data_IF_446703265847
#
_entry.id   IF_446703265847
#
_cell.length_a   1.000
_cell.length_b   1.000
_cell.length_c   1.000
_cell.angle_alpha   90.00
_cell.angle_beta   90.00
_cell.angle_gamma   90.00
#
_symmetry.space_group_name_H-M   'P 1'
#
loop_
_entity.id
_entity.type
_entity.pdbx_description
1 polymer ?
#
# COMPACT_ATOMS: atom_id res chain seq x y z
N UNK A 1 -9.35 -5.44 -30.74
CA UNK A 1 -10.21 -7.00 -31.30
C UNK A 1 -10.77 -5.65 -33.17
N UNK A 2 -11.20 -4.77 -32.91
CA UNK A 2 -12.06 -4.05 -33.90
C UNK A 2 -10.98 -3.27 -34.70
N UNK A 3 -10.02 -3.02 -34.72
CA UNK A 3 -9.15 -1.81 -34.76
C UNK A 3 -8.72 -1.54 -35.95
N UNK A 4 -9.06 -2.56 -37.02
CA UNK A 4 -9.42 -2.27 -38.56
C UNK A 4 -10.96 -2.07 -39.10
N UNK A 5 -11.65 -1.71 -37.90
CA UNK A 5 -13.09 -1.24 -38.35
C UNK A 5 -13.13 0.39 -37.78
N UNK A 6 -12.45 1.02 -38.70
CA UNK A 6 -12.14 2.38 -38.70
C UNK A 6 -13.24 3.10 -39.57
N UNK A 7 -13.66 4.57 -39.48
CA UNK A 7 -14.57 5.21 -40.70
C UNK A 7 -14.42 4.74 -42.01
N UNK A 8 -13.18 4.94 -42.10
CA UNK A 8 -12.67 5.07 -43.49
C UNK A 8 -12.71 3.33 -44.21
N UNK A 9 -12.31 2.37 -43.38
CA UNK A 9 -12.66 0.75 -44.18
C UNK A 9 -13.71 0.43 -44.17
N UNK A 10 -15.46 1.03 -43.49
CA UNK A 10 -16.82 1.23 -43.14
C UNK A 10 -17.09 1.42 -43.91
N UNK A 11 -16.80 2.72 -44.42
CA UNK A 11 -17.29 3.79 -45.32
C UNK A 11 -17.06 2.56 -47.00
N UNK A 12 -15.81 3.14 -47.50
CA UNK A 12 -15.02 1.95 -48.64
C UNK A 12 -15.68 0.44 -48.66
N UNK A 13 -16.05 -0.08 -47.65
CA UNK A 13 -16.53 -1.13 -48.05
C UNK A 13 -18.23 -1.48 -48.06
N UNK A 14 -18.91 -0.39 -47.61
CA UNK A 14 -20.45 0.20 -47.78
C UNK A 14 -19.96 0.85 -49.10
N UNK A 15 -19.77 1.37 -49.65
CA UNK A 15 -19.40 2.03 -50.85
C UNK A 15 -19.04 1.32 -51.95
N UNK A 16 -18.08 -0.07 -52.10
CA UNK A 16 -18.18 -0.82 -52.60
C UNK A 16 -19.46 -2.12 -52.82
N UNK A 17 -20.41 -1.60 -51.71
CA UNK A 17 -21.54 -2.76 -52.03
C UNK A 17 -22.22 -1.80 -52.49
N UNK A 18 -22.54 -0.71 -52.96
CA UNK A 18 -23.54 -0.15 -54.05
C UNK A 18 -23.19 -0.64 -55.06
N UNK A 19 -24.79 -1.28 -55.54
CA UNK A 19 -24.79 -1.66 -56.95
C UNK A 19 -24.33 -0.97 -58.27
N UNK A 20 -23.88 -1.35 -59.22
CA UNK A 20 -23.34 -0.44 -60.50
C UNK A 20 -24.45 0.32 -61.23
N UNK A 21 -24.75 1.47 -61.36
CA UNK A 21 -25.30 2.55 -62.04
C UNK A 21 -25.64 4.17 -61.26
N UNK A 22 -25.39 3.39 -59.84
CA UNK A 22 -25.38 4.72 -58.64
C UNK A 22 -23.86 5.35 -58.58
N UNK A 23 -24.13 6.66 -58.23
CA UNK A 23 -23.11 7.62 -58.20
C UNK A 23 -22.38 7.76 -56.41
N UNK A 24 -21.46 7.07 -56.43
CA UNK A 24 -20.73 7.18 -55.09
C UNK A 24 -19.89 8.25 -54.55
N UNK A 25 -19.32 8.69 -55.30
CA UNK A 25 -18.12 9.79 -55.05
C UNK A 25 -18.98 10.68 -54.06
N UNK A 26 -17.54 11.21 -53.78
CA UNK A 26 -17.73 12.32 -52.38
C UNK A 26 -19.05 13.49 -52.88
N UNK A 27 -19.87 13.75 -51.97
CA UNK A 27 -20.69 15.14 -52.40
C UNK A 27 -22.07 14.45 -52.93
N UNK A 28 -22.42 13.14 -53.33
CA UNK A 28 -23.57 12.36 -53.99
C UNK A 28 -24.38 11.92 -52.58
N UNK A 29 -25.62 12.16 -53.09
CA UNK A 29 -26.52 11.99 -51.80
C UNK A 29 -25.90 10.54 -50.83
N UNK A 30 -26.10 9.36 -51.46
CA UNK A 30 -25.48 7.80 -51.52
C UNK A 30 -23.75 8.15 -50.10
N UNK A 31 -23.20 8.72 -50.82
CA UNK A 31 -22.00 9.00 -50.34
C UNK A 31 -21.95 9.69 -48.73
N UNK A 32 -22.90 11.07 -48.68
CA UNK A 32 -23.28 11.56 -47.47
C UNK A 32 -23.81 10.58 -46.83
N UNK A 33 -25.19 9.71 -46.70
CA UNK A 33 -25.74 8.94 -46.39
C UNK A 33 -25.47 7.75 -45.31
N UNK A 34 -24.10 7.19 -46.72
CA UNK A 34 -23.39 5.97 -45.82
C UNK A 34 -22.10 6.50 -44.91
N UNK A 35 -21.46 7.84 -45.24
CA UNK A 35 -20.51 8.50 -44.63
C UNK A 35 -20.80 8.89 -42.42
N UNK A 36 -22.59 9.24 -42.64
CA UNK A 36 -22.76 9.09 -41.67
C UNK A 36 -23.30 8.18 -40.82
N UNK A 37 -23.51 6.94 -41.38
CA UNK A 37 -23.52 5.95 -41.41
C UNK A 37 -22.44 5.04 -40.73
N UNK A 38 -21.30 4.83 -41.30
CA UNK A 38 -19.72 4.43 -41.14
C UNK A 38 -19.21 5.43 -39.69
N UNK A 39 -19.51 6.48 -39.77
CA UNK A 39 -19.41 6.87 -38.34
C UNK A 39 -19.87 6.68 -36.87
N UNK A 40 -21.48 6.21 -37.43
CA UNK A 40 -22.17 5.67 -36.06
C UNK A 40 -21.80 4.08 -36.06
N UNK A 41 -21.08 3.60 -37.10
CA UNK A 41 -20.59 2.23 -36.57
C UNK A 41 -19.18 1.87 -36.37
N UNK A 42 -18.51 2.97 -36.43
CA UNK A 42 -17.09 3.27 -35.97
C UNK A 42 -17.16 3.38 -34.36
N UNK A 43 -18.10 4.31 -33.65
CA UNK A 43 -18.31 4.52 -32.77
C UNK A 43 -18.62 2.82 -31.64
N UNK A 44 -20.23 2.17 -32.41
CA UNK A 44 -20.24 1.21 -31.92
C UNK A 44 -19.10 -0.24 -31.90
N UNK A 45 -17.98 -0.14 -32.86
CA UNK A 45 -17.03 -0.81 -32.96
C UNK A 45 -16.12 -0.50 -31.56
N UNK A 46 -15.69 0.99 -31.14
CA UNK A 46 -15.16 1.17 -30.40
C UNK A 46 -16.08 1.34 -28.90
N UNK A 47 -17.03 0.93 -28.73
CA UNK A 47 -17.68 0.47 -27.73
C UNK A 47 -17.65 -0.44 -27.50
N UNK A 48 -17.64 -1.76 -28.69
CA UNK A 48 -17.86 -3.53 -28.22
C UNK A 48 -16.52 -3.55 -28.29
N UNK A 49 -15.44 -2.96 -28.26
CA UNK A 49 -13.47 -3.20 -27.90
C UNK A 49 -13.77 -2.63 -26.66
N UNK A 50 -14.28 -1.98 -26.26
CA UNK A 50 -14.45 -1.19 -24.92
C UNK A 50 -15.31 -2.28 -24.01
N UNK A 51 -16.47 -2.75 -24.45
CA UNK A 51 -16.96 -4.06 -23.21
C UNK A 51 -16.21 -4.72 -23.84
N UNK A 52 -15.56 -5.63 -24.59
CA UNK A 52 -14.37 -6.78 -24.31
C UNK A 52 -13.85 -6.77 -23.40
N UNK A 53 -12.83 -5.23 -23.36
CA UNK A 53 -12.00 -5.31 -22.37
C UNK A 53 -12.30 -5.51 -21.32
N UNK A 54 -13.65 -4.85 -20.93
CA UNK A 54 -14.06 -4.67 -19.18
C UNK A 54 -14.41 -6.05 -19.20
N UNK A 55 -14.85 -6.87 -20.05
CA UNK A 55 -15.04 -8.61 -19.25
C UNK A 55 -14.04 -9.35 -19.24
N UNK A 56 -12.64 -8.43 -18.98
CA UNK A 56 -11.59 -9.77 -18.45
C UNK A 56 -10.74 -8.65 -17.48
N UNK A 57 -10.61 -9.63 -16.22
CA UNK A 57 -9.86 -8.53 -15.17
C UNK A 57 -8.51 -8.00 -15.31
N UNK A 58 -7.85 -8.43 -16.30
CA UNK A 58 -6.35 -8.08 -16.43
C UNK A 58 -6.46 -6.12 -17.39
N UNK A 59 -7.89 -6.30 -17.92
CA UNK A 59 -8.10 -4.98 -18.71
C UNK A 59 -9.51 -4.25 -18.49
N UNK A 60 -9.81 -4.67 -17.28
CA UNK A 60 -11.09 -4.39 -17.06
C UNK A 60 -10.92 -2.86 -16.05
N UNK A 61 -11.44 -2.16 -15.79
CA UNK A 61 -11.47 -0.72 -15.23
C UNK A 61 -12.30 -1.10 -13.81
N UNK A 62 -11.77 -0.14 -12.57
CA UNK A 62 -11.91 -0.63 -11.31
C UNK A 62 -13.42 -1.19 -10.81
N UNK A 63 -14.60 -0.20 -11.60
CA UNK A 63 -15.82 -0.42 -11.13
C UNK A 63 -16.20 -1.76 -11.72
N UNK A 64 -15.86 -2.54 -13.05
CA UNK A 64 -15.97 -3.99 -13.51
C UNK A 64 -14.98 -4.75 -13.01
N UNK A 65 -13.82 -4.44 -12.52
CA UNK A 65 -13.12 -5.56 -12.07
C UNK A 65 -13.56 -5.64 -10.40
N UNK A 66 -14.02 -4.81 -9.87
CA UNK A 66 -15.08 -4.95 -8.64
C UNK A 66 -16.17 -6.09 -8.66
N UNK A 67 -16.93 -5.70 -10.02
CA UNK A 67 -17.61 -6.90 -10.23
C UNK A 67 -17.21 -8.44 -10.33
N UNK A 68 -16.41 -8.18 -11.21
CA UNK A 68 -15.52 -9.68 -11.52
C UNK A 68 -14.83 -10.68 -10.40
N UNK A 69 -14.54 -9.52 -9.42
CA UNK A 69 -13.98 -10.01 -7.96
C UNK A 69 -14.84 -10.58 -7.42
N UNK A 70 -16.10 -10.30 -7.74
CA UNK A 70 -17.07 -10.54 -6.46
C UNK A 70 -17.51 -11.90 -6.75
N UNK A 71 -17.79 -12.36 -8.01
CA UNK A 71 -17.59 -13.53 -8.36
C UNK A 71 -16.70 -14.78 -7.53
N UNK A 72 -15.69 -14.27 -6.98
CA UNK A 72 -14.97 -15.25 -6.46
C UNK A 72 -14.73 -14.68 -5.02
N UNK A 73 -15.79 -13.68 -4.39
CA UNK A 73 -16.07 -13.61 -3.28
C UNK A 73 -14.84 -12.24 -2.39
N UNK A 74 -14.56 -11.64 -3.38
CA UNK A 74 -13.86 -10.84 -3.11
C UNK A 74 -14.03 -9.50 -3.33
N UNK A 75 -14.18 -8.77 -2.13
CA UNK A 75 -14.51 -7.51 -2.26
C UNK A 75 -13.56 -6.49 -2.29
N UNK A 76 -13.47 -5.41 -2.87
CA UNK A 76 -12.72 -3.87 -2.95
C UNK A 76 -12.67 -3.34 -1.12
N UNK A 77 -11.12 -3.33 -1.03
CA UNK A 77 -11.20 -2.75 0.75
C UNK A 77 -11.57 -1.04 0.61
N UNK A 78 -12.81 -0.89 1.16
CA UNK A 78 -12.83 0.42 1.43
C UNK A 78 -11.92 1.15 2.58
N UNK A 79 -11.28 2.44 2.38
CA UNK A 79 -10.72 3.41 3.40
C UNK A 79 -11.20 3.18 4.61
N UNK A 80 -10.29 3.35 5.76
CA UNK A 80 -10.31 2.87 6.63
C UNK A 80 -9.67 4.13 7.67
N UNK A 81 -10.14 3.75 8.89
CA UNK A 81 -9.97 5.20 10.04
C UNK A 81 -8.75 5.08 10.06
N UNK A 82 -7.65 5.88 10.30
CA UNK A 82 -6.91 5.68 11.43
C UNK A 82 -6.69 5.67 13.03
N UNK A 83 -5.97 4.37 13.73
CA UNK A 83 -6.33 4.58 15.37
C UNK A 83 -4.86 4.89 15.43
N UNK A 84 -5.37 5.90 16.83
CA UNK A 84 -4.08 6.71 17.67
C UNK A 84 -4.01 6.14 19.10
N UNK A 85 -3.00 6.13 19.72
CA UNK A 85 -2.86 6.33 21.08
C UNK A 85 -3.10 7.66 21.20
N UNK A 86 -3.97 7.92 22.63
CA UNK A 86 -4.03 9.47 23.03
C UNK A 86 -3.94 9.39 24.06
N UNK A 87 -3.08 10.59 25.20
CA UNK A 87 -2.75 10.14 26.64
C UNK A 87 -3.25 11.67 26.96
N UNK A 88 -3.75 11.01 28.11
CA UNK A 88 -4.26 12.71 28.61
C UNK A 88 -3.39 12.83 30.12
N UNK A 89 -3.74 14.15 31.18
CA UNK A 89 -3.41 14.42 32.28
C UNK A 89 -4.68 14.10 33.22
N UNK A 90 -5.45 14.14 32.77
CA UNK A 90 -6.85 13.63 33.80
C UNK A 90 -7.56 12.45 32.67
N UNK A 91 -8.80 11.41 33.23
CA UNK A 91 -9.61 10.80 33.06
C UNK A 91 -10.30 11.11 31.58
N UNK A 92 -10.83 10.92 30.55
CA UNK A 92 -11.15 11.21 29.74
C UNK A 92 -12.41 10.40 28.97
N UNK A 93 -13.74 10.67 28.77
CA UNK A 93 -14.92 10.01 28.59
C UNK A 93 -14.74 9.51 27.41
N UNK A 94 -15.57 8.37 27.05
CA UNK A 94 -15.35 7.84 25.62
C UNK A 94 -16.64 8.76 25.07
N UNK A 95 -15.91 8.74 23.92
CA UNK A 95 -16.74 9.81 23.00
C UNK A 95 -16.23 11.29 22.91
N UNK A 96 -15.37 11.27 23.37
CA UNK A 96 -14.73 12.84 23.53
C UNK A 96 -14.02 12.94 22.51
N UNK A 97 -14.29 14.13 21.77
CA UNK A 97 -13.05 14.52 20.10
C UNK A 97 -12.22 15.51 20.83
N UNK A 98 -11.08 15.46 19.75
CA UNK A 98 -10.05 16.06 19.84
C UNK A 98 -9.38 16.58 18.37
N UNK A 99 -9.09 17.82 17.95
CA UNK A 99 -8.74 17.84 16.64
C UNK A 99 -7.13 18.11 16.63
N UNK A 100 -6.30 17.39 16.05
CA UNK A 100 -5.04 17.79 15.47
C UNK A 100 -5.05 18.14 14.38
N UNK A 101 -4.19 19.39 14.06
CA UNK A 101 -4.37 20.06 12.54
C UNK A 101 -5.85 19.91 12.05
N UNK A 102 -5.85 19.72 10.61
CA UNK A 102 -7.07 18.94 10.01
C UNK A 102 -8.00 17.93 9.87
N UNK A 103 -7.95 17.29 10.82
CA UNK A 103 -8.07 15.49 11.24
C UNK A 103 -8.61 16.16 12.88
N UNK A 104 -9.78 15.26 12.87
CA UNK A 104 -10.39 14.86 13.86
C UNK A 104 -10.53 13.30 14.72
N UNK A 105 -10.42 13.11 15.90
CA UNK A 105 -10.17 12.19 16.71
C UNK A 105 -11.21 12.27 17.71
N UNK A 106 -11.84 11.05 17.51
CA UNK A 106 -13.22 10.26 18.70
C UNK A 106 -12.53 9.72 19.79
N UNK A 107 -12.64 9.86 20.86
CA UNK A 107 -12.09 8.40 22.09
C UNK A 107 -13.11 7.59 21.81
N UNK A 108 -12.31 6.06 21.70
CA UNK A 108 -13.31 4.72 21.18
C UNK A 108 -13.18 3.87 22.53
N UNK A 109 -12.02 3.86 23.13
CA UNK A 109 -11.82 2.52 24.15
C UNK A 109 -10.67 3.15 24.83
N UNK A 110 -10.88 3.27 26.55
CA UNK A 110 -9.85 3.11 27.17
C UNK A 110 -8.75 2.18 26.82
N UNK A 111 -6.87 2.11 27.09
CA UNK A 111 -6.38 1.55 27.07
C UNK A 111 -5.53 1.07 28.15
N UNK A 112 -5.54 2.17 29.03
CA UNK A 112 -4.93 2.10 30.46
C UNK A 112 -5.69 3.10 31.11
N UNK A 113 -6.33 2.64 32.17
CA UNK A 113 -7.35 3.78 32.61
C UNK A 113 -6.28 4.64 33.90
N UNK A 114 -4.95 3.99 34.09
CA UNK A 114 -4.15 4.08 35.31
C UNK A 114 -3.08 5.33 34.91
N UNK A 115 -2.91 5.47 33.81
CA UNK A 115 -2.23 6.35 32.66
C UNK A 115 -3.01 7.33 31.86
N UNK A 116 -3.79 7.44 31.87
CA UNK A 116 -5.13 8.36 30.97
C UNK A 116 -4.43 7.74 29.57
N UNK A 117 -4.44 6.55 29.72
CA UNK A 117 -4.10 6.31 27.70
C UNK A 117 -5.50 5.49 26.93
N UNK A 118 -5.98 6.32 26.19
CA UNK A 118 -6.93 5.79 25.30
C UNK A 118 -6.55 5.21 23.86
N UNK A 119 -7.63 4.51 23.14
CA UNK A 119 -7.53 4.66 21.53
C UNK A 119 -8.65 5.58 20.76
N UNK A 120 -8.37 6.20 20.46
CA UNK A 120 -9.11 7.54 19.55
C UNK A 120 -8.99 6.88 17.71
N UNK A 121 -9.99 6.94 17.34
CA UNK A 121 -10.49 7.04 15.83
C UNK A 121 -10.39 7.94 15.30
N UNK A 122 -9.49 8.28 14.29
CA UNK A 122 -10.17 9.47 13.39
C UNK A 122 -10.95 9.26 12.58
N UNK A 123 -11.95 10.64 12.29
CA UNK A 123 -13.04 10.96 12.23
C UNK A 123 -13.25 10.70 10.35
N UNK A 124 -12.16 11.11 9.83
CA UNK A 124 -11.86 10.45 8.73
C UNK A 124 -11.10 9.52 8.50
N UNK A 125 -11.72 9.12 7.15
CA UNK A 125 -10.79 7.78 6.83
C UNK A 125 -9.91 7.94 5.80
N UNK A 126 -8.66 7.33 5.41
CA UNK A 126 -7.38 7.40 4.71
C UNK A 126 -6.24 7.77 5.06
N UNK A 127 -5.06 7.50 4.77
CA UNK A 127 -4.09 7.62 5.09
C UNK A 127 -3.27 8.75 5.66
N UNK A 128 -4.04 10.15 5.36
CA UNK A 128 -3.50 11.75 6.09
C UNK A 128 -3.40 11.70 7.79
N UNK A 129 -3.82 10.81 8.34
CA UNK A 129 -3.29 10.94 9.85
C UNK A 129 -2.11 10.35 10.32
N UNK A 130 -1.47 9.29 9.55
CA UNK A 130 -0.66 8.15 9.33
C UNK A 130 0.33 8.52 10.17
N UNK A 131 0.82 9.59 10.11
CA UNK A 131 1.95 10.62 10.37
C UNK A 131 1.48 11.61 11.86
N UNK A 132 0.81 11.68 11.86
CA UNK A 132 0.56 12.39 12.97
C UNK A 132 0.54 12.61 14.70
N UNK A 133 0.94 13.22 15.22
CA UNK A 133 1.68 12.82 16.42
C UNK A 133 1.82 14.24 17.38
N UNK A 134 1.19 14.54 18.49
CA UNK A 134 1.69 15.75 19.28
C UNK A 134 0.09 16.00 19.75
N UNK A 135 0.42 17.61 20.26
CA UNK A 135 -0.51 17.85 21.18
C UNK A 135 -1.93 18.20 20.09
N UNK A 136 -3.30 17.76 21.14
CA UNK A 136 -4.71 17.66 20.15
C UNK A 136 -5.19 19.15 21.39
N UNK A 137 -6.15 19.42 20.49
CA UNK A 137 -6.82 20.79 20.73
C UNK A 137 -8.36 19.90 21.47
N UNK A 138 -8.75 19.94 22.95
CA UNK A 138 -10.29 19.35 22.88
C UNK A 138 -10.94 19.94 22.51
N UNK A 139 -12.10 19.39 21.37
CA UNK A 139 -13.47 20.04 20.63
C UNK A 139 -14.73 19.80 21.95
N UNK A 140 -14.64 18.79 22.84
CA UNK A 140 -15.39 18.94 23.82
C UNK A 140 -14.96 18.90 25.09
N UNK A 141 -15.33 20.21 26.09
CA UNK A 141 -14.93 20.09 27.34
C UNK A 141 -14.80 19.02 27.84
N UNK A 142 -13.79 18.97 28.57
CA UNK A 142 -13.09 18.04 29.48
C UNK A 142 -12.69 18.24 31.23
N UNK A 143 -13.23 18.49 32.22
CA UNK A 143 -12.75 18.98 33.08
C UNK A 143 -11.62 18.31 33.90
N UNK A 144 -10.73 19.69 34.07
CA UNK A 144 -9.19 19.41 34.61
C UNK A 144 -8.34 18.96 33.43
N UNK A 145 -8.52 18.79 32.14
CA UNK A 145 -7.82 18.35 31.18
C UNK A 145 -7.34 19.98 30.66
N UNK A 146 -5.82 19.70 30.85
CA UNK A 146 -4.69 20.47 30.19
C UNK A 146 -4.03 20.47 29.12
N UNK A 147 -3.62 19.16 29.11
CA UNK A 147 -3.00 18.43 27.90
C UNK A 147 -3.66 17.22 27.35
N UNK A 148 -3.96 17.02 26.07
CA UNK A 148 -3.84 15.49 25.58
C UNK A 148 -3.20 15.55 24.22
N UNK A 149 -2.57 14.44 23.74
CA UNK A 149 -1.29 14.31 23.05
C UNK A 149 -1.38 13.02 21.82
N UNK A 150 -1.67 12.87 21.13
CA UNK A 150 -0.90 11.26 20.15
C UNK A 150 0.25 11.00 20.43
N UNK A 151 0.41 10.08 20.81
CA UNK A 151 1.75 9.49 21.30
C UNK A 151 2.54 8.37 20.37
N UNK A 152 1.19 7.64 19.35
CA UNK A 152 1.68 6.91 18.57
C UNK A 152 0.28 6.28 17.71
N UNK A 153 0.66 6.18 16.38
CA UNK A 153 -0.18 5.51 15.60
C UNK A 153 -0.81 3.91 15.80
N UNK A 154 -1.43 3.23 16.37
CA UNK A 154 -1.84 2.05 16.71
C UNK A 154 -2.42 1.30 15.25
N UNK A 155 -3.17 1.73 14.27
CA UNK A 155 -3.50 1.02 13.14
C UNK A 155 -3.22 2.36 12.23
N UNK A 156 -2.65 2.10 10.97
CA UNK A 156 -2.84 3.40 9.86
C UNK A 156 -4.33 3.25 9.49
N UNK A 157 -4.54 4.49 9.10
CA UNK A 157 -5.82 4.29 8.15
C UNK A 157 -5.18 3.82 6.55
N UNK A 158 -6.44 3.55 5.91
CA UNK A 158 -5.87 2.87 4.11
C UNK A 158 -6.91 4.09 3.55
N UNK A 159 -6.20 4.61 2.10
CA UNK A 159 -7.12 4.70 1.16
C UNK A 159 -8.27 3.44 0.45
N UNK A 160 -9.04 3.93 -0.34
CA UNK A 160 -10.24 3.09 -1.19
C UNK A 160 -8.64 2.39 -1.81
N UNK A 161 -9.18 0.86 -1.90
CA UNK A 161 -8.02 -0.11 -2.62
C UNK A 161 -8.25 -0.14 -4.34
N UNK A 162 -6.77 0.31 -4.54
CA UNK A 162 -6.89 0.82 -5.94
C UNK A 162 -7.16 -0.34 -6.67
N UNK A 163 -7.29 -0.45 -8.27
CA UNK A 163 -7.11 -0.99 -9.30
C UNK A 163 -6.47 -2.30 -9.40
N UNK A 164 -5.17 -1.86 -9.30
CA UNK A 164 -3.77 -2.99 -9.28
C UNK A 164 -3.95 -3.61 -8.26
N UNK A 165 -4.00 -3.11 -7.12
CA UNK A 165 -4.05 -4.38 -5.83
C UNK A 165 -5.19 -4.82 -5.43
N UNK A 166 -6.53 -4.83 -5.94
CA UNK A 166 -7.68 -5.86 -6.07
C UNK A 166 -7.48 -6.80 -7.54
N UNK A 167 -6.61 -6.08 -8.45
CA UNK A 167 -6.56 -7.15 -9.19
C UNK A 167 -5.24 -8.21 -8.63
N UNK A 168 -3.94 -8.12 -8.24
CA UNK A 168 -3.07 -8.76 -7.53
C UNK A 168 -3.76 -9.86 -6.43
N UNK A 169 -4.70 -9.21 -5.37
CA UNK A 169 -5.67 -9.98 -4.60
C UNK A 169 -6.70 -11.31 -5.48
N UNK A 170 -7.16 -10.60 -6.28
CA UNK A 170 -7.85 -11.46 -7.45
C UNK A 170 -7.11 -12.72 -8.14
N UNK A 171 -5.82 -12.07 -8.33
CA UNK A 171 -5.22 -13.04 -8.98
C UNK A 171 -4.60 -13.98 -7.90
N UNK A 172 -4.48 -13.69 -6.58
CA UNK A 172 -3.93 -14.33 -5.70
C UNK A 172 -4.78 -15.32 -4.96
N UNK A 173 -6.14 -15.26 -5.07
CA UNK A 173 -7.54 -16.49 -5.06
C UNK A 173 -7.48 -17.32 -5.85
N UNK A 174 -7.00 -17.31 -6.89
CA UNK A 174 -6.64 -18.20 -7.63
C UNK A 174 -5.44 -19.59 -7.38
N UNK A 175 -4.47 -19.12 -7.09
CA UNK A 175 -3.43 -19.88 -6.07
C UNK A 175 -3.60 -20.22 -4.96
N UNK A 176 -4.98 -19.73 -4.47
CA UNK A 176 -5.18 -20.24 -2.69
C UNK A 176 -6.61 -21.68 -3.12
N UNK A 177 -5.33 -22.88 -3.24
CA UNK A 177 -6.51 -24.30 -2.99
C UNK A 177 -7.66 -23.61 -1.25
N UNK A 178 -8.88 -24.34 -1.82
CA UNK A 178 -10.37 -24.18 -1.19
C UNK A 178 -9.76 -24.79 0.82
N UNK A 179 -8.60 -25.45 0.71
CA UNK A 179 -8.43 -25.80 2.34
C UNK A 179 -6.88 -26.13 2.56
N UNK A 180 -6.50 -25.65 3.80
CA UNK A 180 -5.53 -26.35 4.36
C UNK A 180 -4.70 -25.81 4.59
N UNK A 181 -4.51 -24.51 5.41
CA UNK A 181 -3.77 -24.05 5.37
C UNK A 181 -2.27 -23.28 5.02
N UNK A 182 -2.06 -23.61 3.75
CA UNK A 182 -0.85 -23.14 2.66
C UNK A 182 -0.22 -21.57 2.80
N UNK A 183 0.36 -21.01 2.56
CA UNK A 183 1.14 -20.18 2.44
C UNK A 183 0.39 -19.10 2.06
N UNK A 184 -0.37 -19.23 0.56
CA UNK A 184 -1.21 -18.23 -0.30
C UNK A 184 -1.90 -18.31 0.66
N UNK A 185 -3.00 -18.68 1.51
CA UNK A 185 -3.60 -18.30 2.54
C UNK A 185 -3.77 -18.10 3.78
N UNK A 186 -2.58 -18.04 4.11
CA UNK A 186 -2.22 -17.07 5.15
C UNK A 186 -2.34 -16.15 4.52
N UNK A 187 -1.27 -15.75 3.39
CA UNK A 187 -0.90 -14.35 2.53
C UNK A 187 -1.87 -13.72 2.58
N UNK A 188 -3.40 -14.64 2.27
CA UNK A 188 -4.95 -13.81 1.72
C UNK A 188 -5.40 -12.99 2.77
N UNK A 189 -5.43 -14.21 4.19
CA UNK A 189 -5.90 -13.55 5.09
C UNK A 189 -5.33 -12.56 6.37
N UNK A 190 -4.01 -12.32 6.16
CA UNK A 190 -3.20 -11.37 6.32
C UNK A 190 -3.37 -10.05 5.80
N UNK A 191 -3.70 -10.13 4.32
CA UNK A 191 -3.59 -9.01 3.49
C UNK A 191 -5.37 -8.27 3.50
N UNK A 192 -6.05 -8.80 4.30
CA UNK A 192 -7.16 -8.92 4.89
C UNK A 192 -7.56 -7.43 5.54
N UNK A 193 -6.21 -7.88 6.69
CA UNK A 193 -6.69 -6.74 7.75
C UNK A 193 -5.98 -5.92 7.60
N UNK A 194 -6.79 -4.41 7.89
CA UNK A 194 -6.35 -3.40 7.52
C UNK A 194 -5.34 -2.92 8.84
N UNK A 195 -4.27 -2.19 8.26
CA UNK A 195 -3.01 -2.00 8.76
C UNK A 195 -1.94 -2.55 8.34
N UNK A 196 -1.89 -3.69 7.59
CA UNK A 196 -0.93 -4.61 6.78
C UNK A 196 -0.52 -4.16 5.39
N UNK A 197 0.78 -4.15 4.87
CA UNK A 197 1.18 -3.79 4.18
C UNK A 197 2.16 -5.60 3.43
N UNK A 198 1.81 -6.12 3.70
CA UNK A 198 2.69 -7.36 3.57
C UNK A 198 2.64 -8.62 4.72
N UNK A 199 3.14 -9.79 4.47
CA UNK A 199 3.79 -10.79 5.03
C UNK A 199 4.32 -11.81 4.81
N UNK A 200 5.50 -12.13 5.12
CA UNK A 200 6.11 -13.61 5.09
C UNK A 200 5.75 -14.67 6.09
N UNK A 201 5.71 -15.94 5.64
CA UNK A 201 4.86 -17.06 6.46
C UNK A 201 6.26 -17.77 6.91
N UNK A 202 6.84 -18.34 7.35
CA UNK A 202 7.51 -19.25 7.39
C UNK A 202 6.68 -20.82 8.09
N UNK A 203 6.56 -21.76 7.72
CA UNK A 203 6.38 -23.35 8.14
C UNK A 203 7.15 -23.70 8.85
N UNK A 204 6.99 -24.13 9.76
CA UNK A 204 7.71 -25.46 10.79
C UNK A 204 9.33 -24.87 11.60
N UNK A 205 8.69 -23.67 11.96
CA UNK A 205 10.11 -22.82 12.28
C UNK A 205 9.97 -23.05 13.61
N UNK A 206 10.01 -23.99 14.88
CA UNK A 206 9.70 -23.75 15.81
C UNK A 206 9.42 -24.98 15.81
N UNK A 207 9.43 -26.57 14.94
CA UNK A 207 9.14 -28.06 15.38
C UNK A 207 7.68 -27.86 14.60
N UNK A 208 7.16 -29.27 14.59
CA UNK A 208 5.94 -29.50 13.80
C UNK A 208 4.94 -28.82 14.71
N UNK A 209 3.71 -28.13 13.30
CA UNK A 209 2.71 -27.75 13.68
C UNK A 209 2.80 -26.09 13.75
N UNK A 210 4.01 -26.07 13.75
CA UNK A 210 4.18 -24.29 14.06
C UNK A 210 4.23 -23.60 12.82
N UNK A 211 3.55 -22.52 12.54
CA UNK A 211 4.13 -21.43 11.43
C UNK A 211 4.10 -19.82 12.17
N UNK A 212 5.39 -19.45 11.81
CA UNK A 212 5.57 -18.10 12.01
C UNK A 212 4.96 -16.87 10.94
N UNK A 213 4.61 -15.99 10.92
CA UNK A 213 3.68 -15.10 10.37
C UNK A 213 4.74 -13.74 10.44
N UNK A 214 5.57 -13.02 9.96
CA UNK A 214 6.11 -11.75 9.86
C UNK A 214 5.48 -11.12 9.01
N UNK A 215 4.64 -9.78 9.73
CA UNK A 215 3.93 -8.80 8.77
C UNK A 215 4.71 -7.41 8.88
N UNK A 216 4.71 -6.67 7.75
CA UNK A 216 4.76 -5.69 7.77
C UNK A 216 3.71 -4.39 7.80
N UNK A 217 3.70 -3.47 8.25
CA UNK A 217 2.32 -2.19 8.25
C UNK A 217 2.14 -1.73 6.56
N UNK A 218 0.98 -0.79 6.66
CA UNK A 218 0.56 -0.49 5.12
C UNK A 218 1.35 1.05 4.69
N UNK A 219 2.39 1.42 5.92
CA UNK A 219 3.12 2.21 5.56
C UNK A 219 4.98 1.25 5.53
N UNK A 220 4.79 0.48 4.98
CA UNK A 220 6.39 -0.41 4.80
C UNK A 220 7.10 0.08 5.59
N UNK A 221 7.01 -0.44 7.21
CA UNK A 221 7.44 -0.18 8.69
C UNK A 221 6.98 -1.04 9.52
N UNK A 222 7.72 -1.46 10.34
CA UNK A 222 6.87 -2.07 11.53
C UNK A 222 5.62 -1.89 11.98
N UNK A 223 5.40 -2.98 12.62
CA UNK A 223 3.78 -2.81 12.59
C UNK A 223 3.83 -2.33 14.40
N UNK A 224 2.96 -1.58 14.91
CA UNK A 224 2.60 -1.87 16.20
C UNK A 224 2.60 -3.01 17.26
N UNK A 225 2.85 -2.85 18.21
CA UNK A 225 2.46 -4.30 19.42
C UNK A 225 0.78 -4.41 19.19
N UNK A 226 0.00 -3.32 19.05
CA UNK A 226 -1.15 -3.43 19.16
C UNK A 226 -2.00 -4.04 18.07
N UNK A 227 -1.46 -3.36 16.67
CA UNK A 227 -2.05 -4.49 15.49
C UNK A 227 -1.24 -5.89 15.57
N UNK A 228 0.07 -6.60 15.59
CA UNK A 228 0.46 -7.62 16.08
C UNK A 228 -0.33 -8.38 16.83
N UNK A 229 -0.71 -8.00 17.96
CA UNK A 229 -1.57 -8.89 19.14
C UNK A 229 -3.09 -8.70 18.66
N UNK A 230 -3.94 -7.64 17.72
CA UNK A 230 -4.98 -7.80 17.04
C UNK A 230 -4.88 -9.27 15.58
N UNK A 231 -3.17 -8.96 15.30
CA UNK A 231 -3.63 -10.31 14.19
C UNK A 231 -3.69 -11.74 14.71
N UNK A 232 -2.74 -11.78 15.61
CA UNK A 232 -2.56 -12.92 16.76
C UNK A 232 -4.16 -13.45 16.78
N UNK A 233 -4.90 -12.34 17.79
CA UNK A 233 -6.24 -13.02 18.00
C UNK A 233 -6.87 -13.69 17.04
N UNK A 234 -6.95 -12.90 15.49
CA UNK A 234 -7.27 -13.54 15.00
C UNK A 234 -7.16 -14.44 14.05
N UNK A 235 -5.96 -14.92 14.16
CA UNK A 235 -4.87 -15.67 13.64
C UNK A 235 -5.20 -17.16 14.53
N UNK A 236 -5.11 -16.83 15.57
CA UNK A 236 -4.80 -18.29 16.87
C UNK A 236 -4.96 -17.32 17.97
N UNK A 237 -5.98 -17.18 18.58
CA UNK A 237 -6.40 -17.04 19.55
C UNK A 237 -5.87 -18.09 20.79
N UNK A 238 -6.40 -18.99 20.48
CA UNK A 238 -5.44 -20.56 21.46
C UNK A 238 -4.90 -21.17 20.90
N UNK A 239 -3.75 -21.60 20.59
CA UNK A 239 -3.32 -22.64 19.51
C UNK A 239 -3.74 -23.98 19.68
N UNK A 240 -3.18 -24.40 18.34
CA UNK A 240 -3.99 -25.64 18.10
C UNK A 240 -5.18 -25.79 17.55
N UNK A 241 -6.29 -24.96 18.35
CA UNK A 241 -7.68 -24.96 18.44
C UNK A 241 -8.09 -25.01 17.05
N UNK A 242 -7.80 -24.15 16.10
CA UNK A 242 -8.55 -23.57 14.74
C UNK A 242 -9.80 -22.55 15.47
N UNK A 243 -9.62 -21.94 16.67
CA UNK A 243 -10.47 -20.79 16.79
C UNK A 243 -10.58 -19.65 16.21
N UNK A 244 -9.26 -19.20 15.55
CA UNK A 244 -9.10 -18.47 14.11
C UNK A 244 -9.17 -18.71 13.13
N UNK A 245 -8.80 -18.29 11.79
CA UNK A 245 -8.56 -18.50 11.04
C UNK A 245 -7.24 -19.87 10.50
N UNK A 246 -6.30 -19.88 11.41
CA UNK A 246 -5.01 -20.41 11.20
C UNK A 246 -5.85 -22.43 11.34
N UNK A 247 -5.90 -23.07 10.67
CA UNK A 247 -6.37 -24.75 10.76
C UNK A 247 -5.76 -25.06 12.38
N UNK A 248 -6.83 -25.91 12.24
CA UNK A 248 -6.74 -27.37 13.94
C UNK A 248 -4.99 -27.24 13.41
N UNK A 249 -4.51 -27.45 14.74
CA UNK A 249 -3.24 -28.15 14.93
C UNK A 249 -2.00 -27.12 14.48
N UNK A 250 -2.73 -26.10 13.42
CA UNK A 250 -1.33 -24.69 13.42
C UNK A 250 -1.37 -24.05 14.61
N UNK A 251 -0.12 -23.96 15.20
CA UNK A 251 0.47 -22.98 16.18
C UNK A 251 1.02 -21.92 15.70
N UNK A 252 0.12 -20.84 15.64
CA UNK A 252 0.55 -20.04 14.54
C UNK A 252 0.86 -18.45 15.49
N UNK A 253 2.22 -17.51 15.42
CA UNK A 253 2.99 -16.84 15.77
C UNK A 253 3.51 -15.70 14.54
N UNK A 254 2.70 -14.55 15.02
CA UNK A 254 2.72 -13.19 14.48
C UNK A 254 3.61 -12.19 15.15
N UNK A 255 4.81 -12.09 14.47
CA UNK A 255 5.51 -10.81 14.63
C UNK A 255 5.68 -9.89 13.84
N UNK A 256 5.92 -8.33 14.18
CA UNK A 256 6.13 -7.83 13.63
C UNK A 256 7.34 -7.88 12.54
N UNK A 257 7.53 -7.42 11.47
CA UNK A 257 9.37 -7.22 10.74
C UNK A 257 10.13 -6.23 11.57
N UNK A 258 11.20 -6.64 11.93
CA UNK A 258 12.34 -5.99 12.32
C UNK A 258 12.92 -5.15 11.80
N UNK A 259 12.62 -3.55 12.09
CA UNK A 259 13.19 -2.22 11.68
C UNK A 259 14.65 -2.09 11.80
N UNK A 260 15.72 -2.49 11.11
CA UNK A 260 17.26 -2.12 11.09
C UNK A 260 17.72 -0.95 10.39
N UNK A 261 17.75 -0.02 11.28
CA UNK A 261 18.61 1.74 11.61
C UNK A 261 19.90 1.61 10.42
N UNK A 262 19.90 2.32 9.39
CA UNK A 262 20.74 2.31 8.22
C UNK A 262 21.27 3.71 8.73
N UNK A 263 22.47 3.78 9.38
CA UNK A 263 23.62 5.29 9.46
C UNK A 263 24.29 5.37 8.34
N UNK A 264 24.04 6.50 7.55
CA UNK A 264 24.65 6.21 6.35
C UNK A 264 25.73 7.95 6.46
N UNK A 265 27.23 7.38 5.97
CA UNK A 265 27.91 8.42 6.29
C UNK A 265 28.45 8.49 4.67
N UNK A 266 28.75 9.56 4.35
CA UNK A 266 28.77 9.86 2.68
C UNK A 266 29.87 11.36 2.61
N UNK A 267 30.59 11.14 1.64
CA UNK A 267 31.11 12.50 1.40
C UNK A 267 30.89 13.37 0.00
N UNK A 268 29.87 14.43 0.37
CA UNK A 268 28.91 14.90 -0.58
C UNK A 268 29.78 16.41 -1.57
N UNK A 269 29.92 16.41 -2.90
CA UNK A 269 30.51 17.75 -3.55
C UNK A 269 29.11 18.17 -3.97
N UNK A 270 29.21 19.78 -3.52
CA UNK A 270 28.09 20.57 -3.91
C UNK A 270 28.37 21.32 -4.74
N UNK A 271 27.47 21.75 -5.47
CA UNK A 271 27.12 22.83 -6.27
C UNK A 271 27.59 24.51 -5.95
N UNK A 272 28.04 25.42 -6.83
CA UNK A 272 27.75 26.41 -5.69
C UNK A 272 26.87 27.36 -4.92
N UNK A 273 26.79 27.43 -3.71
CA UNK A 273 26.04 28.21 -3.15
C UNK A 273 24.91 27.08 -2.33
N UNK A 274 25.31 25.92 -2.34
CA UNK A 274 24.88 24.94 -1.76
C UNK A 274 25.90 24.10 -0.50
N UNK A 275 25.18 23.66 0.49
CA UNK A 275 25.92 23.04 2.18
C UNK A 275 25.09 21.74 2.15
N UNK A 276 25.93 20.93 3.13
CA UNK A 276 24.88 20.13 4.15
C UNK A 276 23.81 20.72 4.64
N UNK A 277 24.00 22.05 5.36
CA UNK A 277 23.08 22.20 6.01
C UNK A 277 21.72 22.51 5.46
N UNK A 278 22.02 23.00 4.08
CA UNK A 278 20.89 23.51 3.02
C UNK A 278 20.50 22.15 2.57
N UNK A 279 21.38 20.89 2.31
CA UNK A 279 20.34 19.74 1.42
C UNK A 279 20.09 18.84 2.21
N UNK A 280 20.76 18.94 4.10
CA UNK A 280 20.38 17.93 5.01
C UNK A 280 19.31 16.84 4.82
N UNK A 281 18.28 17.68 4.14
CA UNK A 281 16.71 17.26 5.03
C UNK A 281 16.08 16.40 3.66
N UNK A 282 16.84 16.63 2.28
CA UNK A 282 16.31 16.74 0.89
C UNK A 282 17.13 15.16 0.28
N UNK A 283 18.33 15.35 1.15
CA UNK A 283 19.21 14.04 1.02
C UNK A 283 18.95 13.08 1.76
N UNK A 284 18.08 13.21 2.79
CA UNK A 284 17.75 12.13 3.84
C UNK A 284 16.55 11.60 3.38
N UNK A 285 15.93 12.11 3.05
CA UNK A 285 14.28 12.41 2.46
C UNK A 285 14.39 11.02 0.99
N UNK A 286 15.43 11.14 0.38
CA UNK A 286 15.84 10.42 -0.88
C UNK A 286 16.28 9.43 -0.07
N UNK A 287 16.95 9.55 0.51
CA UNK A 287 17.86 7.94 1.64
C UNK A 287 16.66 7.52 1.86
N UNK A 288 15.48 8.04 2.53
CA UNK A 288 14.57 7.26 3.24
C UNK A 288 13.35 6.40 1.77
N UNK A 289 13.10 7.48 1.10
CA UNK A 289 12.53 7.36 -0.43
C UNK A 289 13.03 5.31 -0.61
N UNK A 290 14.12 5.34 -1.18
CA UNK A 290 14.93 4.04 -1.72
C UNK A 290 15.25 3.38 -0.37
N UNK A 291 15.04 3.34 0.87
CA UNK A 291 15.33 2.27 2.07
C UNK A 291 13.58 1.91 2.10
N UNK A 292 12.58 2.91 1.69
CA UNK A 292 11.13 2.76 1.97
C UNK A 292 10.61 1.71 0.77
N UNK A 293 11.18 2.11 -0.81
CA UNK A 293 11.08 0.84 -1.68
C UNK A 293 11.44 -0.40 -1.72
N UNK A 294 12.85 -0.72 -0.69
CA UNK A 294 13.29 -1.96 -0.26
C UNK A 294 12.24 -2.47 0.75
N UNK A 295 11.98 -1.31 1.73
CA UNK A 295 10.72 -2.71 2.54
C UNK A 295 9.30 -2.49 1.60
N UNK A 296 9.01 -2.01 0.87
CA UNK A 296 8.10 -2.44 -0.10
C UNK A 296 8.12 -3.98 -0.99
N UNK A 297 9.15 -3.28 -1.29
CA UNK A 297 9.80 -5.27 -2.16
C UNK A 297 10.06 -6.43 -1.54
N UNK A 298 10.34 -6.29 -0.10
CA UNK A 298 10.41 -6.85 1.31
C UNK A 298 8.73 -8.04 1.12
N UNK A 299 8.12 -7.23 0.93
CA UNK A 299 6.41 -7.59 0.70
C UNK A 299 6.04 -8.61 0.08
N UNK A 300 6.61 -8.35 -1.48
CA UNK A 300 6.44 -9.56 -2.21
C UNK A 300 7.09 -10.53 -2.28
N UNK A 301 8.01 -10.63 -1.57
CA UNK A 301 8.85 -11.36 -1.43
C UNK A 301 8.66 -12.61 -0.52
N UNK A 302 9.83 -13.94 -0.15
CA UNK A 302 9.19 -15.18 0.76
C UNK A 302 11.01 -15.51 1.72
N UNK A 303 10.57 -16.31 2.15
CA UNK A 303 11.38 -16.17 3.22
C UNK A 303 12.89 -16.76 3.20
N UNK A 304 13.22 -16.77 1.45
CA UNK A 304 14.38 -17.39 0.70
C UNK A 304 15.18 -15.61 0.16
N UNK A 305 13.97 -14.71 0.31
CA UNK A 305 14.54 -13.59 -0.20
C UNK A 305 15.27 -12.90 0.45
N UNK A 306 16.57 -12.39 0.49
CA UNK A 306 16.57 -11.30 1.83
C UNK A 306 17.20 -9.91 0.97
N UNK A 307 16.71 -9.13 1.60
CA UNK A 307 17.00 -7.64 1.28
C UNK A 307 18.40 -6.93 1.19
N UNK A 308 19.15 -6.61 0.03
CA UNK A 308 20.19 -5.78 0.15
C UNK A 308 20.43 -4.57 0.10
N UNK A 309 20.40 -3.71 0.78
CA UNK A 309 21.01 -1.99 0.68
C UNK A 309 21.82 -1.68 0.06
N UNK A 310 21.95 -1.77 -1.36
CA UNK A 310 23.24 -1.22 -2.51
C UNK A 310 23.75 0.25 -2.16
N UNK A 311 24.99 0.63 -1.92
CA UNK A 311 26.02 1.83 -1.87
C UNK A 311 25.33 2.32 -3.19
N UNK A 312 25.51 1.79 -4.47
CA UNK A 312 25.37 2.60 -5.56
C UNK A 312 23.79 2.92 -5.87
N UNK A 313 23.30 2.19 -5.30
CA UNK A 313 21.52 2.60 -5.59
C UNK A 313 21.21 3.90 -4.54
N UNK A 314 21.81 3.67 -3.69
CA UNK A 314 21.87 4.67 -2.39
C UNK A 314 22.46 6.08 -3.13
N UNK A 315 23.49 5.81 -3.54
CA UNK A 315 24.56 7.76 -4.39
C UNK A 315 23.50 7.66 -5.42
N UNK A 316 23.19 6.88 -6.34
CA UNK A 316 22.21 7.02 -7.20
C UNK A 316 21.40 8.34 -7.16
N UNK A 317 20.40 7.26 -5.73
CA UNK A 317 19.09 8.14 -5.24
C UNK A 317 19.91 9.95 -4.94
N UNK A 318 20.63 9.70 -3.75
CA UNK A 318 21.58 10.96 -3.96
C UNK A 318 21.73 12.11 -4.81
N UNK A 319 22.58 11.54 -5.58
CA UNK A 319 22.85 12.30 -6.69
C UNK A 319 21.38 13.06 -7.49
N UNK A 320 20.03 12.15 -7.49
CA UNK A 320 19.56 13.07 -8.11
C UNK A 320 18.47 14.34 -7.50
N UNK A 321 19.53 14.74 -5.80
CA UNK A 321 18.88 15.90 -5.47
C UNK A 321 19.69 17.46 -6.02
N UNK A 322 19.14 18.31 -6.55
CA UNK A 322 19.18 19.34 -6.98
C UNK A 322 20.40 20.10 -6.39
N UNK A 323 21.61 20.31 -6.69
CA UNK A 323 22.57 20.74 -5.50
C UNK A 323 23.77 20.18 -5.22
N UNK A 324 23.57 18.78 -5.72
CA UNK A 324 24.25 18.00 -5.28
C UNK A 324 25.35 17.49 -6.68
N UNK A 325 26.34 17.22 -6.87
CA UNK A 325 27.30 17.06 -8.25
C UNK A 325 28.14 15.87 -7.81
N UNK A 326 28.49 15.26 -6.51
CA UNK A 326 29.38 13.70 -6.85
C UNK A 326 29.20 13.33 -5.30
N UNK A 327 29.52 12.28 -5.47
CA UNK A 327 29.17 11.34 -3.86
C UNK A 327 30.60 10.18 -3.79
N UNK A 328 31.01 10.30 -2.91
CA UNK A 328 32.33 9.75 -2.66
C UNK A 328 32.38 8.85 -1.43
N UNK A 329 32.98 7.89 -0.97
CA UNK A 329 33.35 7.27 0.75
C UNK A 329 32.07 7.26 1.74
N UNK A 330 30.84 6.68 0.41
CA UNK A 330 29.91 6.12 1.64
C UNK A 330 29.69 4.88 2.22
N UNK A 331 29.57 4.78 3.20
CA UNK A 331 29.15 3.72 4.60
C UNK A 331 27.66 3.94 4.75
N UNK A 332 27.59 2.27 4.99
CA UNK A 332 26.58 1.88 5.55
C UNK A 332 26.74 1.41 6.91
N UNK A 333 26.41 1.45 8.22
CA UNK A 333 26.87 1.00 9.46
C UNK A 333 27.83 0.90 10.04
N UNK A 334 29.26 2.15 8.98
CA UNK A 334 30.07 2.34 9.82
C UNK A 334 31.06 1.03 8.11
N UNK A 335 30.38 0.65 7.63
CA UNK A 335 31.26 -0.34 6.74
C UNK A 335 30.85 0.39 4.93
N UNK A 336 31.85 0.27 4.31
CA UNK A 336 31.84 0.67 2.92
C UNK A 336 31.41 -0.63 2.03
N UNK A 337 31.03 -1.71 2.78
CA UNK A 337 30.20 -2.99 1.56
C UNK A 337 28.97 -2.65 1.81
N UNK A 338 28.33 -3.37 0.94
CA UNK A 338 26.29 -3.50 0.76
C UNK A 338 25.62 -3.88 1.96
N UNK A 339 24.85 -3.51 2.59
CA UNK A 339 24.46 -4.40 3.65
C UNK A 339 23.48 -5.60 3.98
N UNK A 340 23.28 -6.33 4.33
CA UNK A 340 22.16 -7.43 3.65
C UNK A 340 21.89 -7.44 5.03
N UNK A 341 20.24 -7.82 4.76
CA UNK A 341 19.30 -7.97 5.90
C UNK A 341 18.89 -9.46 5.99
N UNK A 342 18.54 -10.14 7.04
CA UNK A 342 18.32 -11.12 7.30
C UNK A 342 16.27 -11.11 6.33
N UNK A 343 15.96 -12.16 6.15
CA UNK A 343 14.65 -12.49 5.22
C UNK A 343 13.25 -11.59 6.48
N UNK A 344 13.54 -11.60 7.84
CA UNK A 344 12.30 -11.10 8.57
C UNK A 344 13.11 -9.34 8.92
N UNK A 345 13.64 -8.91 8.02
CA UNK A 345 13.93 -7.57 8.52
C UNK A 345 14.09 -6.33 7.40
N UNK A 346 13.83 -5.65 7.89
CA UNK A 346 13.09 -4.18 6.44
C UNK A 346 14.67 -3.14 6.95
N UNK A 347 14.97 -2.00 6.25
CA UNK A 347 15.95 -1.18 6.17
C UNK A 347 14.59 -0.01 6.75
N UNK A 348 15.54 0.64 7.72
CA UNK A 348 15.01 2.10 7.89
C UNK A 348 16.05 3.50 8.03
N UNK A 349 15.72 4.25 7.48
CA UNK A 349 16.67 5.75 7.26
C UNK A 349 17.02 5.61 9.23
N UNK A 350 18.38 5.77 9.90
CA UNK A 350 18.84 5.66 11.12
C UNK A 350 19.55 7.28 10.94
N UNK A 351 21.23 7.60 11.17
CA UNK A 351 21.94 9.10 11.29
C UNK A 351 22.17 8.82 9.89
N UNK A 352 22.01 10.03 9.55
CA UNK A 352 22.30 10.64 8.01
C UNK A 352 23.87 11.14 8.44
N UNK A 353 24.94 11.48 8.18
CA UNK A 353 26.10 12.50 7.94
C UNK A 353 27.27 12.78 6.95
N UNK A 354 27.65 13.89 6.96
CA UNK A 354 28.65 13.92 5.81
C UNK A 354 30.00 13.42 6.39
N UNK A 355 31.03 13.18 6.36
CA UNK A 355 32.34 12.28 6.50
C UNK A 355 33.11 13.93 6.09
#
# INVERSE_FOLDING_TARGET
>A
MYEDKTYSSLLQDALSDVGGGVQTGEGYLVYNALSALAYELEKLYIQMDYITRQGHADTADLEELIEIAKDRGIYQKKASNAYVSVKGNVPIPIGTRFSLKSFNYRIVEAINDNVYTYKAMCEEAGSGPNNLTGEMIAINHVDGLEKAEITEVLVNGEEDETRDALYERYLLSFAAEAFGGNIAQYKQRIYMIAGVGGCKVQPVWNGPSTVKVVVISSEFGACSEYLVSQIQKEACPVPRMGYGFAPIDHDTTIESVEAVKVDVITKISYMSGYSWSSLKDAVTAKISEYLKSLASEWADGDISTKTTVYIAKLQAAVLDVPGVVDITETQLNGAATNLILDWNQIPVVGKVSTA
#
